data_IF_697546094875
#
_entry.id   IF_697546094875
#
_cell.length_a   1.000
_cell.length_b   1.000
_cell.length_c   1.000
_cell.angle_alpha   90.00
_cell.angle_beta   90.00
_cell.angle_gamma   90.00
#
_symmetry.space_group_name_H-M   'P 1'
#
loop_
_entity.id
_entity.type
_entity.pdbx_description
1 polymer ?
#
# COMPACT_ATOMS: atom_id res chain seq x y z
N UNK A 1 3.87 -9.43 -6.54
CA UNK A 1 4.69 -9.63 -7.56
C UNK A 1 3.64 -9.72 -9.08
N UNK A 2 2.46 -10.73 -8.81
CA UNK A 2 1.41 -11.30 -9.32
C UNK A 2 0.74 -10.15 -10.10
N UNK A 3 0.75 -8.87 -9.80
CA UNK A 3 0.15 -7.36 -10.41
C UNK A 3 0.99 -6.52 -10.94
N UNK A 4 2.48 -6.80 -10.51
CA UNK A 4 3.17 -5.97 -11.02
C UNK A 4 3.78 -7.16 -12.59
N UNK A 5 3.76 -8.37 -12.25
CA UNK A 5 4.30 -9.10 -13.40
C UNK A 5 3.60 -9.14 -14.86
N UNK A 6 2.02 -8.85 -14.02
CA UNK A 6 0.93 -8.66 -15.40
C UNK A 6 1.01 -7.28 -15.72
N UNK A 7 1.22 -6.07 -15.56
CA UNK A 7 1.64 -5.05 -15.78
C UNK A 7 2.83 -4.96 -16.92
N UNK A 8 3.80 -5.49 -16.25
CA UNK A 8 4.93 -5.36 -16.91
C UNK A 8 4.98 -6.43 -18.41
N UNK A 9 3.98 -7.50 -18.56
CA UNK A 9 3.56 -8.19 -19.43
C UNK A 9 2.96 -6.89 -20.76
N UNK A 10 1.86 -6.05 -19.99
CA UNK A 10 1.00 -5.61 -20.84
C UNK A 10 1.78 -4.91 -21.03
N UNK A 11 2.98 -4.18 -20.67
CA UNK A 11 3.80 -2.79 -20.79
C UNK A 11 4.48 -2.91 -22.04
N UNK A 12 4.75 -4.71 -21.96
CA UNK A 12 6.03 -5.41 -23.68
C UNK A 12 4.93 -5.95 -24.18
N UNK A 13 4.07 -6.20 -24.45
CA UNK A 13 2.75 -6.44 -25.48
C UNK A 13 2.22 -5.21 -26.07
N UNK A 14 2.08 -4.07 -25.36
CA UNK A 14 1.90 -2.49 -25.56
C UNK A 14 3.09 -2.25 -26.99
N UNK A 15 4.44 -2.47 -26.13
CA UNK A 15 5.51 -2.05 -26.87
C UNK A 15 5.65 -2.61 -28.20
N UNK A 16 5.50 -4.05 -28.44
CA UNK A 16 5.58 -4.55 -29.66
C UNK A 16 4.25 -4.23 -30.55
N UNK A 17 3.25 -4.06 -30.05
CA UNK A 17 2.26 -2.77 -30.93
C UNK A 17 2.42 -1.53 -31.17
N UNK A 18 3.80 -1.01 -30.83
CA UNK A 18 3.89 0.37 -30.98
C UNK A 18 3.85 1.27 -29.83
N UNK A 19 3.14 0.95 -28.45
CA UNK A 19 1.99 1.51 -27.90
C UNK A 19 3.33 1.63 -26.92
N UNK A 20 3.42 2.74 -26.28
CA UNK A 20 4.28 3.42 -24.56
C UNK A 20 3.27 3.24 -23.57
N UNK A 21 3.30 2.20 -22.88
CA UNK A 21 2.54 2.32 -21.83
C UNK A 21 3.58 2.93 -20.39
N UNK A 22 2.91 3.73 -19.68
CA UNK A 22 3.88 4.35 -18.47
C UNK A 22 4.65 3.15 -17.23
N UNK A 23 5.29 3.28 -16.33
CA UNK A 23 5.40 2.18 -15.71
C UNK A 23 4.17 2.17 -14.02
N UNK A 24 4.06 1.13 -13.81
CA UNK A 24 2.50 1.06 -13.56
C UNK A 24 2.97 1.15 -11.53
N UNK A 25 4.65 -0.07 -11.60
CA UNK A 25 5.33 -0.30 -10.19
C UNK A 25 6.79 0.41 -10.63
N UNK A 26 7.17 1.00 -9.38
CA UNK A 26 8.82 1.37 -8.90
C UNK A 26 9.03 0.95 -7.54
N UNK A 27 9.55 0.02 -7.67
CA UNK A 27 9.95 -0.89 -6.24
C UNK A 27 9.70 0.02 -5.20
N UNK A 28 7.61 -0.38 -4.72
CA UNK A 28 7.22 0.00 -3.87
C UNK A 28 7.40 -0.03 -2.59
N UNK A 29 8.46 -0.80 -2.13
CA UNK A 29 8.86 -1.30 -0.73
C UNK A 29 9.91 -1.10 -0.40
N UNK A 30 10.82 -0.12 -1.22
CA UNK A 30 11.28 0.77 -0.44
C UNK A 30 11.24 1.99 -0.12
N UNK A 31 9.76 2.44 -0.01
CA UNK A 31 9.07 3.37 0.08
C UNK A 31 9.69 4.15 1.63
N UNK A 32 9.81 5.08 2.15
CA UNK A 32 9.76 5.77 3.18
C UNK A 32 8.55 6.58 4.06
N UNK A 33 7.70 6.56 3.21
CA UNK A 33 6.28 7.32 3.34
C UNK A 33 5.13 6.34 2.91
N UNK A 34 3.58 6.59 3.09
CA UNK A 34 2.84 6.12 2.83
C UNK A 34 2.62 6.69 1.44
N UNK A 35 2.73 8.19 1.56
CA UNK A 35 2.60 9.31 0.04
C UNK A 35 3.95 8.58 -1.14
N UNK A 36 5.43 8.11 -0.63
CA UNK A 36 5.54 8.00 -1.37
C UNK A 36 6.12 6.31 -2.01
N UNK A 37 4.92 5.27 -0.95
CA UNK A 37 4.69 4.67 -1.20
C UNK A 37 3.73 4.11 -2.87
N UNK A 38 2.38 5.27 -2.42
CA UNK A 38 1.14 5.26 -3.78
C UNK A 38 1.97 5.97 -4.45
N UNK A 39 2.96 7.23 -4.51
CA UNK A 39 3.82 7.17 -6.20
C UNK A 39 4.35 5.96 -6.52
N UNK A 40 4.63 4.97 -6.08
CA UNK A 40 5.15 3.81 -6.50
C UNK A 40 4.00 2.16 -7.14
N UNK A 41 3.49 2.69 -6.14
CA UNK A 41 2.66 1.04 -6.64
C UNK A 41 1.09 1.75 -7.35
N UNK A 42 0.81 1.45 -8.17
CA UNK A 42 -0.33 1.54 -8.93
C UNK A 42 -0.38 3.06 -9.63
N UNK A 43 1.02 3.35 -9.91
CA UNK A 43 0.95 4.49 -10.88
C UNK A 43 -0.52 4.96 -11.59
N UNK A 44 -0.06 4.45 -12.47
CA UNK A 44 -1.28 4.76 -13.66
C UNK A 44 -3.09 4.96 -12.62
N UNK A 45 -3.24 4.18 -11.56
CA UNK A 45 -4.50 4.60 -10.81
C UNK A 45 -4.25 5.75 -9.91
N UNK A 46 -3.31 5.81 -9.39
CA UNK A 46 -3.31 7.10 -8.52
C UNK A 46 -2.86 8.48 -9.25
N UNK A 47 -2.44 8.31 -10.71
CA UNK A 47 -2.49 9.22 -11.81
C UNK A 47 -4.08 9.74 -12.04
N UNK A 48 -4.49 8.92 -12.44
CA UNK A 48 -5.79 8.91 -12.90
C UNK A 48 -6.77 9.54 -11.67
N UNK A 49 -6.75 8.97 -10.38
CA UNK A 49 -7.73 9.60 -9.25
C UNK A 49 -7.23 11.26 -8.99
N UNK A 50 -5.92 11.86 -9.07
CA UNK A 50 -5.34 12.61 -8.97
C UNK A 50 -5.83 13.77 -9.99
N UNK A 51 -5.71 13.62 -11.61
CA UNK A 51 -5.61 14.26 -12.29
C UNK A 51 -7.86 14.43 -12.63
N UNK A 52 -8.16 13.45 -12.77
CA UNK A 52 -9.41 13.30 -12.38
C UNK A 52 -10.48 13.61 -11.30
N UNK A 53 -9.98 13.80 -10.39
CA UNK A 53 -10.99 13.73 -9.10
C UNK A 53 -9.82 14.84 -8.07
N UNK A 54 -8.87 14.11 -7.75
CA UNK A 54 -7.82 15.54 -6.54
C UNK A 54 -8.42 16.65 -7.43
N UNK A 55 -7.21 17.10 -8.26
CA UNK A 55 -7.31 18.30 -8.91
C UNK A 55 -8.46 19.45 -9.45
N UNK A 56 -10.06 18.56 -9.82
CA UNK A 56 -10.95 19.02 -10.03
C UNK A 56 -11.54 19.75 -8.57
N UNK A 57 -11.30 18.63 -7.83
CA UNK A 57 -12.19 18.94 -6.39
C UNK A 57 -11.39 20.40 -5.71
N UNK A 58 -10.15 20.84 -6.31
CA UNK A 58 -9.73 21.59 -5.76
C UNK A 58 -8.25 21.76 -5.38
N UNK A 59 -7.76 20.33 -5.26
CA UNK A 59 -6.12 19.60 -4.58
C UNK A 59 -6.08 20.33 -3.43
N UNK A 60 -4.40 20.80 -3.39
CA UNK A 60 -3.73 21.23 -2.84
C UNK A 60 -4.24 23.24 -2.01
N UNK A 61 -5.26 23.25 -3.66
CA UNK A 61 -4.96 25.09 -3.44
C UNK A 61 -5.99 25.75 -2.90
N UNK A 62 -7.45 24.84 -1.55
CA UNK A 62 -7.76 26.06 -1.20
C UNK A 62 -8.28 25.11 0.45
N UNK A 63 -6.95 25.02 0.79
CA UNK A 63 -6.37 25.17 2.09
C UNK A 63 -6.49 23.83 2.70
N UNK A 64 -6.29 23.65 3.91
CA UNK A 64 -5.91 22.23 4.74
C UNK A 64 -7.21 21.49 4.20
N UNK A 65 -8.07 22.40 4.87
CA UNK A 65 -9.28 21.23 5.35
C UNK A 65 -9.95 20.78 4.17
N UNK A 66 -9.66 21.75 2.87
CA UNK A 66 -10.12 20.97 1.50
C UNK A 66 -8.98 19.88 1.00
N UNK A 67 -8.23 19.92 1.39
CA UNK A 67 -7.42 19.08 1.23
C UNK A 67 -7.58 17.74 1.86
N UNK A 68 -7.86 17.58 2.98
CA UNK A 68 -8.42 16.80 3.86
C UNK A 68 -9.51 16.12 3.36
N UNK A 69 -10.66 16.94 2.97
CA UNK A 69 -11.63 16.14 2.59
C UNK A 69 -11.33 15.66 0.97
N UNK A 70 -10.38 16.57 0.18
CA UNK A 70 -10.32 15.43 -0.99
C UNK A 70 -9.59 14.51 -1.07
N UNK A 71 -8.43 14.37 -0.10
CA UNK A 71 -7.78 12.76 0.23
C UNK A 71 -9.01 11.84 0.75
N UNK A 72 -10.01 12.38 1.77
CA UNK A 72 -10.84 11.27 2.12
C UNK A 72 -12.21 10.40 0.83
N UNK A 73 -11.91 11.83 -0.20
CA UNK A 73 -13.53 11.72 -1.18
C UNK A 73 -12.50 10.40 -1.78
N UNK A 74 -11.21 10.82 -2.62
CA UNK A 74 -10.06 9.96 -3.23
C UNK A 74 -10.15 8.45 -3.01
N UNK A 75 -9.85 8.83 -1.49
CA UNK A 75 -9.55 6.73 -0.78
C UNK A 75 -10.92 6.20 -0.32
N UNK A 76 -12.39 7.30 -0.03
CA UNK A 76 -13.49 6.25 -0.52
C UNK A 76 -13.64 5.86 -1.71
N UNK A 77 -13.63 6.57 -2.65
CA UNK A 77 -13.70 5.99 -4.45
C UNK A 77 -12.58 4.83 -4.46
N UNK A 78 -11.69 4.87 -4.14
CA UNK A 78 -10.18 3.99 -4.26
C UNK A 78 -10.70 2.59 -3.65
N UNK A 79 -11.48 2.83 -2.57
CA UNK A 79 -11.83 1.53 -2.07
C UNK A 79 -12.97 0.93 -2.63
N UNK A 80 -13.64 1.35 -2.57
CA UNK A 80 -15.25 1.51 -3.54
C UNK A 80 -14.69 0.83 -4.89
N UNK A 81 -13.86 1.30 -5.91
CA UNK A 81 -13.59 0.83 -7.15
C UNK A 81 -12.86 -0.88 -7.33
N UNK A 82 -11.95 -0.96 -5.93
CA UNK A 82 -11.82 -2.18 -5.62
C UNK A 82 -12.53 -3.60 -5.24
N UNK A 83 -13.76 -3.16 -4.42
CA UNK A 83 -15.22 -3.67 -4.55
C UNK A 83 -16.13 -3.56 -3.87
N UNK A 84 -17.37 -4.13 -4.03
CA UNK A 84 -18.31 -3.81 -2.98
C UNK A 84 -18.20 -3.99 -1.47
N UNK A 85 -17.28 -4.64 -1.30
CA UNK A 85 -17.10 -4.98 0.36
C UNK A 85 -16.88 -4.05 1.19
N UNK A 86 -17.27 -3.60 2.24
CA UNK A 86 -16.84 -3.47 3.50
C UNK A 86 -15.47 -3.09 3.97
N UNK A 87 -14.70 -4.44 3.75
CA UNK A 87 -13.14 -4.45 3.98
C UNK A 87 -12.44 -3.40 3.09
N UNK A 88 -12.96 -2.96 2.05
CA UNK A 88 -12.41 -2.54 0.75
C UNK A 88 -12.64 -1.26 1.17
N UNK A 89 -13.65 -0.23 1.81
CA UNK A 89 -13.51 0.76 2.00
C UNK A 89 -12.83 0.81 3.18
N UNK A 90 -12.84 -0.13 4.52
CA UNK A 90 -12.16 0.39 5.30
C UNK A 90 -10.64 0.25 4.39
N UNK A 91 -10.01 0.18 4.34
CA UNK A 91 -8.80 -0.54 3.49
C UNK A 91 -8.32 1.37 2.71
N UNK A 92 -9.48 1.44 2.45
CA UNK A 92 -9.25 2.71 1.19
C UNK A 92 -9.32 3.73 2.49
N UNK A 93 -10.36 3.84 3.45
CA UNK A 93 -9.93 5.04 4.69
C UNK A 93 -8.57 4.59 5.35
N UNK A 94 -8.06 3.44 5.54
CA UNK A 94 -6.97 2.81 6.25
C UNK A 94 -5.83 4.04 5.60
N UNK A 95 -5.62 4.42 4.34
CA UNK A 95 -4.59 5.06 3.35
C UNK A 95 -4.99 6.52 3.75
N UNK A 96 -5.88 6.99 3.66
CA UNK A 96 -6.81 7.88 3.97
C UNK A 96 -6.15 8.51 5.16
N UNK A 97 -6.39 8.09 6.28
CA UNK A 97 -5.71 8.34 7.40
C UNK A 97 -4.15 8.37 7.56
N UNK A 98 -3.65 7.74 7.09
CA UNK A 98 -1.74 8.41 7.29
C UNK A 98 -1.58 9.10 6.07
N UNK A 99 -2.17 9.16 4.77
CA UNK A 99 -1.57 9.95 4.45
C UNK A 99 -2.62 11.39 4.77
N UNK A 100 -3.41 11.74 5.89
CA UNK A 100 -3.85 13.10 6.50
C UNK A 100 -2.79 13.15 7.43
N UNK A 101 -2.12 12.58 8.30
CA UNK A 101 -1.28 11.76 9.42
C UNK A 101 -0.30 12.48 8.38
N UNK A 102 0.92 12.24 7.72
CA UNK A 102 1.87 12.59 7.09
C UNK A 102 1.30 14.17 6.60
N UNK A 103 0.36 14.79 6.26
CA UNK A 103 0.07 16.05 5.87
C UNK A 103 0.45 16.77 6.96
N UNK A 104 -0.69 16.47 8.24
CA UNK A 104 -0.77 17.25 9.37
C UNK A 104 0.65 17.74 9.64
N UNK A 105 1.67 16.51 10.48
CA UNK A 105 2.67 16.20 10.95
C UNK A 105 3.57 15.34 11.10
N UNK A 106 3.11 14.38 10.13
CA UNK A 106 3.75 13.00 10.32
C UNK A 106 5.25 13.26 9.98
N UNK A 107 4.59 13.70 8.06
CA UNK A 107 5.49 13.90 6.84
C UNK A 107 6.60 14.65 7.43
N UNK A 108 6.80 15.52 7.97
CA UNK A 108 7.42 16.51 8.46
C UNK A 108 8.76 15.90 9.46
N UNK A 109 8.14 14.69 10.50
CA UNK A 109 9.02 14.10 11.34
C UNK A 109 9.53 13.07 10.67
N UNK A 110 8.91 12.26 9.54
CA UNK A 110 9.49 11.41 8.88
C UNK A 110 10.87 12.06 8.06
N UNK A 111 10.91 13.15 7.28
CA UNK A 111 11.72 14.01 6.61
C UNK A 111 12.90 14.20 7.38
N UNK A 112 13.08 14.38 9.03
CA UNK A 112 14.17 14.37 9.53
C UNK A 112 14.42 13.26 10.74
N UNK A 113 13.79 12.16 10.09
CA UNK A 113 13.99 11.10 10.71
C UNK A 113 15.42 10.10 9.82
N UNK A 114 16.07 9.14 10.56
CA UNK A 114 16.54 8.30 9.41
C UNK A 114 16.01 7.55 8.86
N UNK A 115 16.29 7.29 7.28
CA UNK A 115 15.64 6.31 6.41
C UNK A 115 14.85 5.03 6.89
N UNK A 116 15.52 4.44 7.95
CA UNK A 116 15.29 3.19 8.30
C UNK A 116 13.55 3.49 9.17
N UNK A 117 13.67 4.36 9.91
CA UNK A 117 12.01 4.77 10.31
C UNK A 117 10.91 5.08 9.66
N UNK A 118 11.00 5.63 8.16
CA UNK A 118 10.48 6.09 7.72
C UNK A 118 9.97 4.78 6.70
N UNK A 119 10.93 3.83 6.24
CA UNK A 119 10.57 2.29 5.83
C UNK A 119 9.97 1.19 6.59
N UNK A 120 10.34 1.40 8.20
CA UNK A 120 9.44 0.65 8.91
C UNK A 120 8.41 1.18 8.89
N UNK A 121 7.92 2.59 8.88
CA UNK A 121 6.85 3.01 9.02
C UNK A 121 5.91 2.70 7.87
N UNK A 122 6.20 2.63 6.67
CA UNK A 122 5.45 2.55 5.47
C UNK A 122 5.07 1.03 5.32
N UNK A 123 6.21 -0.15 5.19
CA UNK A 123 5.65 -1.12 5.06
C UNK A 123 4.67 -1.79 6.06
N UNK A 124 4.74 -1.17 8.00
CA UNK A 124 3.75 -1.43 8.35
C UNK A 124 2.46 -1.13 8.51
N UNK A 125 2.30 0.31 8.14
CA UNK A 125 1.07 1.02 7.60
C UNK A 125 0.20 0.35 5.81
N UNK A 126 1.75 -0.85 5.26
CA UNK A 126 1.14 -1.61 4.14
C UNK A 126 0.67 -2.75 4.54
N UNK A 127 1.56 -3.72 5.43
CA UNK A 127 1.31 -4.80 5.52
C UNK A 127 0.33 -5.09 6.29
N UNK A 128 -0.34 -4.11 7.06
CA UNK A 128 -1.74 -3.95 8.60
C UNK A 128 -2.79 -3.80 6.91
N UNK A 129 -2.21 -3.21 5.76
CA UNK A 129 -3.12 -2.95 5.06
C UNK A 129 -4.24 -4.16 4.15
N UNK A 130 -2.85 -4.96 3.84
CA UNK A 130 -2.94 -6.15 3.20
C UNK A 130 -4.22 -7.06 4.11
N UNK A 131 -4.42 -6.71 5.21
CA UNK A 131 -5.21 -7.66 6.07
C UNK A 131 -6.43 -7.39 6.00
N UNK A 132 -6.66 -6.01 5.88
CA UNK A 132 -8.04 -5.12 5.53
C UNK A 132 -8.50 -5.47 4.36
N UNK A 133 -7.29 -5.85 3.03
CA UNK A 133 -7.71 -6.46 1.79
C UNK A 133 -8.03 -7.91 1.49
N UNK A 134 -7.19 -8.75 2.20
CA UNK A 134 -7.80 -9.75 2.33
C UNK A 134 -8.84 -10.58 2.85
N UNK A 135 -9.03 -9.66 3.76
CA UNK A 135 -10.14 -10.55 4.72
C UNK A 135 -11.50 -9.75 4.97
N UNK A 136 -12.68 -10.35 4.86
CA UNK A 136 -13.45 -9.56 4.75
C UNK A 136 -14.53 -9.21 5.86
N UNK A 137 -14.39 -10.60 6.81
CA UNK A 137 -15.08 -10.27 7.88
C UNK A 137 -14.35 -9.69 8.96
N UNK A 138 -14.88 -8.77 9.87
CA UNK A 138 -14.32 -7.60 10.72
C UNK A 138 -13.52 -8.48 12.48
N UNK A 139 -14.49 -10.24 12.25
CA UNK A 139 -14.09 -10.77 13.26
C UNK A 139 -12.41 -11.38 12.69
N UNK A 140 -12.10 -12.08 11.90
CA UNK A 140 -11.39 -12.37 10.83
C UNK A 140 -9.94 -11.69 11.05
N UNK A 141 -10.35 -10.17 10.92
CA UNK A 141 -9.61 -8.98 10.70
C UNK A 141 -8.92 -8.54 12.11
N UNK A 142 -9.44 -8.96 13.13
CA UNK A 142 -9.35 -8.74 14.10
C UNK A 142 -8.66 -9.82 15.03
N UNK A 143 -8.86 -10.60 14.74
CA UNK A 143 -8.27 -12.37 15.20
C UNK A 143 -7.07 -12.08 14.09
N UNK A 144 -6.72 -11.82 13.03
CA UNK A 144 -5.69 -11.96 12.06
C UNK A 144 -4.41 -11.42 12.87
N UNK A 145 -4.94 -9.43 13.33
CA UNK A 145 -4.10 -8.50 13.91
C UNK A 145 -3.96 -9.23 14.99
N UNK A 146 -4.33 -9.99 15.97
CA UNK A 146 -3.96 -10.01 17.27
C UNK A 146 -2.50 -11.49 16.85
N UNK A 147 -3.55 -12.41 15.97
CA UNK A 147 -2.22 -13.16 16.14
C UNK A 147 -0.87 -12.90 15.18
N UNK A 148 -0.95 -11.51 14.35
CA UNK A 148 0.75 -11.21 14.12
C UNK A 148 1.27 -10.61 15.12
N UNK A 149 0.92 -10.10 16.25
CA UNK A 149 1.45 -9.23 16.92
C UNK A 149 1.58 -10.21 18.61
N UNK A 150 0.89 -11.79 18.43
CA UNK A 150 1.44 -12.68 19.49
C UNK A 150 0.24 -12.50 20.77
N UNK A 151 -0.80 -11.86 19.95
CA UNK A 151 -2.13 -11.36 21.57
C UNK A 151 -3.07 -12.35 21.27
N UNK A 152 -2.97 -13.44 20.61
CA UNK A 152 -3.55 -14.58 20.74
C UNK A 152 -3.30 -15.51 21.98
N UNK A 153 -2.98 -15.91 22.53
CA UNK A 153 -1.68 -16.38 23.49
C UNK A 153 -1.25 -17.84 22.25
N UNK A 154 -1.42 -17.89 21.64
CA UNK A 154 -0.27 -18.61 20.41
C UNK A 154 1.17 -18.36 21.09
N UNK A 155 1.64 -17.40 21.34
CA UNK A 155 2.93 -17.03 20.70
C UNK A 155 3.03 -16.74 19.00
N UNK A 156 4.56 -15.34 19.21
CA UNK A 156 4.59 -15.27 17.65
C UNK A 156 5.48 -16.37 17.24
N UNK A 157 5.60 -17.87 17.92
CA UNK A 157 6.45 -18.67 16.94
C UNK A 157 5.65 -20.20 17.49
N UNK A 158 5.24 -21.16 16.48
CA UNK A 158 4.61 -22.32 17.26
C UNK A 158 5.45 -23.03 15.89
N UNK A 159 5.18 -24.50 16.20
CA UNK A 159 5.54 -25.59 15.38
C UNK A 159 5.37 -25.39 14.28
N UNK A 160 3.76 -25.34 13.55
CA UNK A 160 3.68 -24.75 12.32
C UNK A 160 4.29 -23.91 11.39
N UNK A 161 4.32 -22.56 12.53
CA UNK A 161 4.97 -21.93 11.77
C UNK A 161 6.57 -22.20 11.33
N UNK A 162 7.05 -22.78 12.40
CA UNK A 162 8.61 -22.88 12.17
C UNK A 162 8.45 -24.02 10.89
N UNK A 163 7.76 -24.53 10.84
CA UNK A 163 7.49 -25.84 9.51
C UNK A 163 7.36 -25.20 8.41
N UNK A 164 6.33 -23.88 8.16
CA UNK A 164 6.14 -22.93 6.94
C UNK A 164 7.12 -22.59 6.80
N UNK A 165 7.97 -21.65 7.80
CA UNK A 165 9.14 -20.50 7.61
C UNK A 165 9.67 -21.71 6.89
N UNK A 166 10.33 -22.48 7.39
CA UNK A 166 11.58 -23.78 6.57
C UNK A 166 10.84 -23.95 5.51
N UNK A 167 9.88 -24.55 4.75
CA UNK A 167 9.51 -24.65 3.80
C UNK A 167 9.41 -22.94 2.67
N UNK A 168 9.11 -22.24 2.64
CA UNK A 168 8.99 -21.28 2.18
C UNK A 168 10.34 -19.92 2.31
N UNK A 169 11.40 -20.42 3.03
CA UNK A 169 12.56 -20.10 2.91
C UNK A 169 13.11 -19.48 2.25
N UNK A 170 13.84 -20.06 1.25
CA UNK A 170 14.26 -20.01 0.24
C UNK A 170 13.44 -18.66 -0.92
N UNK A 171 11.86 -18.87 -1.37
CA UNK A 171 10.81 -18.26 -1.75
C UNK A 171 10.76 -16.58 -1.25
N UNK A 172 10.67 -16.96 0.38
CA UNK A 172 11.10 -15.16 0.80
C UNK A 172 12.24 -14.93 0.88
N UNK A 173 13.16 -15.35 0.94
CA UNK A 173 14.46 -15.09 0.56
C UNK A 173 14.56 -14.53 -0.81
N UNK A 174 13.73 -15.04 -2.03
CA UNK A 174 13.58 -14.55 -3.48
C UNK A 174 12.97 -13.48 -3.57
N UNK A 175 12.06 -13.38 -2.56
CA UNK A 175 10.40 -12.40 -3.00
C UNK A 175 10.97 -10.84 -2.23
N UNK A 176 12.35 -10.98 -1.31
CA UNK A 176 12.74 -10.19 -0.47
C UNK A 176 13.19 -9.54 -1.70
N UNK A 177 14.51 -10.32 -1.90
CA UNK A 177 15.45 -9.74 -2.83
C UNK A 177 14.93 -9.03 -4.18
N UNK A 178 14.01 -9.33 -4.87
CA UNK A 178 13.48 -8.93 -5.73
C UNK A 178 12.10 -7.89 -5.37
N UNK A 179 12.01 -7.13 -3.99
CA UNK A 179 11.38 -6.03 -3.62
C UNK A 179 12.72 -4.90 -3.99
N UNK A 180 13.94 -5.20 -3.75
CA UNK A 180 14.83 -3.94 -4.13
C UNK A 180 15.35 -4.02 -5.24
N UNK A 181 15.79 -2.78 -5.73
CA UNK A 181 16.48 -1.74 -6.62
C UNK A 181 17.57 -2.81 -7.17
N UNK A 182 17.59 -4.47 -7.49
CA UNK A 182 18.93 -4.99 -7.75
C UNK A 182 19.16 -5.14 -9.16
N UNK A 183 19.45 -4.22 -10.02
CA UNK A 183 19.94 -4.60 -11.30
C UNK A 183 21.10 -3.70 -12.69
#
# INVERSE_FOLDING_TARGET
FDFSGYSDMAIGLGAILGFHFPENFNYPYIATSVTDFWQRWHISLSTWFKEYVYIPLGGNRKGLARQILNILIVWTLTGICHGAGWNFLFWGLWFALFLILEKLFLGELLKNAPVVFGRVYALAVVLISWVFFALEKPGEILAYLQAMFGLNGAGLMNTQAMFLGNEYLVLLIIALVACLPVG
#
